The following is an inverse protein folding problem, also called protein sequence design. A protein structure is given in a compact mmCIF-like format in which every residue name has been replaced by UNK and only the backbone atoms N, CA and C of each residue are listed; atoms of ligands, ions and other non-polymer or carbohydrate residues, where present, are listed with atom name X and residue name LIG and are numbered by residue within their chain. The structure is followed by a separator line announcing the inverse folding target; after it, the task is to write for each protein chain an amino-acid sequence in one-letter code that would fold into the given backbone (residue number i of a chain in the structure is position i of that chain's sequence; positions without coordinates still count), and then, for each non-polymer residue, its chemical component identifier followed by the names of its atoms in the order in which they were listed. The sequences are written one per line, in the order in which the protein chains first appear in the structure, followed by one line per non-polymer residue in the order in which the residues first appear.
data_IF_833621870361
#
_entry.id   IF_833621870361
#
_cell.length_a   1.000
_cell.length_b   1.000
_cell.length_c   1.000
_cell.angle_alpha   90.00
_cell.angle_beta   90.00
_cell.angle_gamma   90.00
#
_symmetry.space_group_name_H-M   'P 1'
#
loop_
_entity.id
_entity.type
_entity.pdbx_description
1 polymer ?
#
# COMPACT_ATOMS: atom_id res chain seq x y z
N UNK A 1 -52.74 42.17 -8.72
CA UNK A 1 -51.46 42.18 -9.94
C UNK A 1 -50.46 42.35 -9.20
N UNK A 2 -49.93 41.13 -8.51
CA UNK A 2 -48.74 40.87 -8.00
C UNK A 2 -47.85 41.03 -8.60
N UNK A 3 -46.79 41.67 -8.53
CA UNK A 3 -44.83 41.69 -8.76
C UNK A 3 -44.34 42.27 -8.11
N UNK A 4 -43.84 42.19 -6.87
CA UNK A 4 -42.91 43.16 -6.44
C UNK A 4 -42.39 42.97 -4.92
N UNK A 5 -41.63 41.60 -5.01
CA UNK A 5 -40.66 40.62 -4.06
C UNK A 5 -40.25 40.03 -4.62
N UNK A 6 -39.25 39.81 -5.47
CA UNK A 6 -38.40 38.67 -6.05
C UNK A 6 -37.12 39.16 -6.30
N UNK A 7 -36.72 39.88 -5.86
CA UNK A 7 -35.29 40.35 -6.17
C UNK A 7 -34.18 40.81 -4.79
N UNK A 8 -34.63 40.02 -4.01
CA UNK A 8 -33.45 40.39 -2.74
C UNK A 8 -32.84 38.94 -2.50
N UNK A 9 -33.12 37.88 -2.71
CA UNK A 9 -32.46 36.65 -1.77
C UNK A 9 -32.06 35.98 -2.92
N UNK A 10 -30.46 35.90 -3.54
CA UNK A 10 -29.80 35.20 -4.33
C UNK A 10 -28.59 35.63 -4.24
N UNK A 11 -28.07 35.51 -2.80
CA UNK A 11 -26.83 35.32 -2.75
C UNK A 11 -26.11 34.42 -1.14
N UNK A 12 -26.85 33.62 -1.65
CA UNK A 12 -26.46 32.11 -0.46
C UNK A 12 -25.87 31.61 -1.11
N UNK A 13 -25.56 30.58 -1.11
CA UNK A 13 -24.68 29.26 -1.14
C UNK A 13 -24.31 29.10 -2.30
N UNK A 14 -23.19 28.81 -2.70
CA UNK A 14 -22.79 27.44 -2.77
C UNK A 14 -21.16 27.46 -3.29
N UNK A 15 -20.51 27.61 -1.72
CA UNK A 15 -19.08 27.02 -1.93
C UNK A 15 -18.73 25.42 -2.07
N UNK A 16 -19.07 25.29 -3.37
CA UNK A 16 -18.37 23.58 -3.26
C UNK A 16 -17.45 23.51 -3.42
N UNK A 17 -16.72 22.84 -2.07
CA UNK A 17 -15.73 21.76 -1.73
C UNK A 17 -15.82 20.97 -3.01
N UNK A 18 -14.57 20.73 -3.79
CA UNK A 18 -14.11 19.62 -4.63
C UNK A 18 -13.32 18.99 -3.92
N UNK A 19 -13.93 18.00 -3.30
CA UNK A 19 -12.52 16.82 -2.44
C UNK A 19 -12.15 15.78 -3.21
N UNK A 20 -11.00 16.06 -3.87
CA UNK A 20 -10.56 15.11 -5.07
C UNK A 20 -9.91 13.98 -4.20
N UNK A 21 -10.97 12.89 -4.69
CA UNK A 21 -10.54 11.33 -3.45
C UNK A 21 -9.70 10.93 -5.11
N UNK A 22 -8.15 11.18 -5.30
CA UNK A 22 -7.64 10.50 -6.13
C UNK A 22 -6.83 9.98 -5.16
N UNK A 23 -7.08 8.51 -4.67
CA UNK A 23 -6.21 7.71 -4.11
C UNK A 23 -6.53 6.10 -4.30
N UNK A 24 -7.59 5.97 -5.37
CA UNK A 24 -7.51 4.35 -6.27
C UNK A 24 -6.34 3.98 -6.31
N UNK A 25 -5.48 3.33 -5.56
CA UNK A 25 -4.80 2.61 -5.80
C UNK A 25 -4.63 1.77 -6.91
N UNK A 26 -3.72 1.81 -8.16
CA UNK A 26 -3.63 1.32 -9.51
C UNK A 26 -3.71 -0.18 -9.40
N UNK A 27 -4.57 -0.60 -8.83
CA UNK A 27 -4.93 -2.39 -8.40
C UNK A 27 -4.52 -3.05 -10.41
N UNK A 28 -3.30 -3.65 -10.18
CA UNK A 28 -3.16 -4.76 -11.54
C UNK A 28 -1.92 -4.31 -11.80
N UNK A 29 -1.06 -2.97 -11.56
CA UNK A 29 0.51 -2.40 -12.18
C UNK A 29 1.34 -3.77 -11.31
N UNK A 30 1.17 -3.86 -10.27
CA UNK A 30 1.81 -4.53 -9.15
C UNK A 30 1.41 -5.05 -8.38
N UNK A 31 1.69 -6.69 -8.60
CA UNK A 31 0.65 -7.43 -7.54
C UNK A 31 1.62 -8.64 -6.92
N UNK A 32 1.08 -8.41 -5.57
CA UNK A 32 2.30 -9.80 -5.15
C UNK A 32 2.06 -10.86 -4.47
N UNK A 33 1.79 -11.81 -4.53
CA UNK A 33 1.53 -13.46 -4.06
C UNK A 33 2.84 -14.24 -2.82
N UNK A 34 2.25 -14.41 -2.06
CA UNK A 34 1.02 -14.15 -1.13
C UNK A 34 1.39 -12.50 -0.72
N UNK A 35 0.09 -11.84 -0.55
CA UNK A 35 0.22 -10.85 0.06
C UNK A 35 -0.05 -10.45 1.67
N UNK A 36 -0.16 -12.06 1.80
CA UNK A 36 0.42 -12.00 3.91
C UNK A 36 1.24 -13.25 3.76
N UNK A 37 1.87 -12.77 4.87
CA UNK A 37 2.60 -14.04 5.80
C UNK A 37 2.16 -14.37 7.25
N UNK A 38 2.05 -15.18 7.44
CA UNK A 38 1.94 -15.42 8.90
C UNK A 38 3.17 -16.38 9.75
N UNK A 39 3.38 -15.93 10.43
CA UNK A 39 4.37 -16.20 11.50
C UNK A 39 3.29 -17.01 12.93
N UNK A 40 3.91 -18.08 13.62
CA UNK A 40 3.39 -18.93 14.65
C UNK A 40 2.84 -18.08 15.85
N UNK A 41 3.87 -17.60 16.28
CA UNK A 41 3.84 -16.70 17.49
C UNK A 41 4.13 -15.03 16.99
N UNK A 42 3.62 -14.36 17.27
CA UNK A 42 3.75 -13.03 17.75
C UNK A 42 5.67 -12.57 17.90
N UNK A 43 5.98 -11.52 16.84
CA UNK A 43 7.46 -10.93 17.11
C UNK A 43 8.39 -11.85 16.60
N UNK A 44 8.13 -13.12 15.99
CA UNK A 44 8.92 -13.86 15.19
C UNK A 44 8.77 -13.59 13.62
N UNK A 45 10.26 -13.25 13.22
CA UNK A 45 10.28 -13.26 11.71
C UNK A 45 9.59 -14.56 10.39
N UNK A 46 8.57 -13.42 10.27
CA UNK A 46 8.32 -14.19 8.98
C UNK A 46 8.76 -14.62 7.78
N UNK A 47 8.35 -15.71 7.39
CA UNK A 47 8.72 -15.95 6.49
C UNK A 47 8.41 -16.62 4.99
N UNK A 48 8.65 -16.23 3.30
CA UNK A 48 7.79 -16.35 2.55
C UNK A 48 8.45 -15.94 1.33
N UNK A 49 8.34 -16.91 0.04
CA UNK A 49 8.75 -16.60 -0.70
C UNK A 49 7.70 -15.92 -1.67
N UNK A 50 7.73 -14.35 -1.64
CA UNK A 50 6.68 -13.14 -2.73
C UNK A 50 7.57 -13.08 -3.59
N UNK A 51 6.19 -13.80 -4.79
CA UNK A 51 6.52 -12.97 -6.46
C UNK A 51 5.66 -12.07 -6.68
N UNK A 52 6.43 -10.99 -6.95
CA UNK A 52 5.83 -9.63 -8.04
C UNK A 52 5.63 -10.28 -9.18
N UNK A 53 4.63 -9.80 -9.82
CA UNK A 53 3.91 -9.72 -11.46
C UNK A 53 3.70 -8.48 -11.27
N UNK A 54 4.66 -7.95 -12.28
CA UNK A 54 4.40 -6.66 -12.62
C UNK A 54 3.77 -6.26 -13.80
N UNK A 55 2.58 -5.35 -14.30
CA UNK A 55 2.52 -4.97 -15.53
C UNK A 55 2.27 -3.22 -15.88
N UNK A 56 3.38 -2.95 -16.26
CA UNK A 56 3.58 -1.33 -16.47
C UNK A 56 2.93 -1.13 -17.29
N UNK A 57 1.70 0.04 -17.58
CA UNK A 57 1.29 0.66 -18.92
C UNK A 57 1.77 0.58 -20.34
N UNK A 58 2.92 0.81 -19.92
CA UNK A 58 3.93 0.98 -21.63
C UNK A 58 5.20 0.54 -21.35
N UNK A 59 6.34 0.48 -22.00
CA UNK A 59 7.53 -0.34 -22.19
C UNK A 59 8.14 1.06 -21.59
N UNK A 60 9.03 0.63 -20.66
CA UNK A 60 10.21 1.89 -20.03
C UNK A 60 10.94 1.31 -19.09
N UNK A 61 11.46 2.33 -18.41
CA UNK A 61 13.15 1.65 -17.72
C UNK A 61 11.75 1.81 -15.91
N UNK A 62 11.63 0.57 -15.30
CA UNK A 62 11.25 0.75 -14.18
C UNK A 62 12.36 -0.39 -12.82
N UNK A 63 12.10 0.41 -11.85
CA UNK A 63 12.70 -0.47 -10.39
C UNK A 63 11.29 -0.69 -9.26
N UNK A 64 12.17 -1.89 -8.62
CA UNK A 64 11.35 -1.89 -7.57
C UNK A 64 11.95 -1.80 -6.23
N UNK A 65 11.64 -1.22 -5.49
CA UNK A 65 11.85 -0.46 -3.94
C UNK A 65 10.87 -1.00 -2.78
N UNK A 66 11.71 -0.81 -1.73
CA UNK A 66 11.11 -1.01 -0.15
C UNK A 66 10.67 0.40 -0.09
N UNK A 67 9.45 0.27 0.61
CA UNK A 67 8.35 1.81 0.13
C UNK A 67 9.49 2.52 1.76
N UNK A 68 9.83 2.50 3.18
CA UNK A 68 10.07 2.83 3.74
C UNK A 68 11.84 3.29 3.88
N UNK A 69 12.61 2.39 3.77
CA UNK A 69 14.13 1.95 3.64
C UNK A 69 14.31 2.78 2.07
N UNK A 70 13.29 3.55 1.30
CA UNK A 70 13.49 3.49 -0.16
C UNK A 70 14.85 2.25 -0.95
N UNK A 71 15.08 1.53 -0.33
CA UNK A 71 15.96 0.63 -0.82
C UNK A 71 15.73 0.04 -2.17
N UNK A 72 15.98 -0.09 -3.51
CA UNK A 72 16.32 -0.66 -4.66
C UNK A 72 16.41 -2.41 -4.25
N UNK A 73 15.38 -2.77 -4.97
CA UNK A 73 15.17 -4.44 -5.13
C UNK A 73 16.12 -4.96 -6.36
N UNK A 74 15.48 -4.39 -7.33
CA UNK A 74 15.55 -4.49 -8.68
C UNK A 74 15.24 -3.57 -9.64
N UNK A 75 16.23 -3.32 -11.12
CA UNK A 75 15.30 -2.08 -12.11
C UNK A 75 15.45 -3.06 -13.45
N UNK A 76 14.28 -2.90 -14.09
CA UNK A 76 14.31 -3.21 -15.27
C UNK A 76 14.57 -1.87 -16.55
N UNK A 77 14.34 -2.74 -17.38
CA UNK A 77 14.54 -1.29 -18.86
C UNK A 77 13.86 -1.51 -20.07
N UNK A 78 13.63 -0.90 -20.41
CA UNK A 78 12.35 -1.37 -21.90
C UNK A 78 11.77 -2.15 -21.63
N UNK A 79 10.53 -2.66 -20.69
CA UNK A 79 10.03 -3.23 -20.25
C UNK A 79 8.57 -2.98 -19.96
N UNK A 80 7.74 -3.34 -20.30
CA UNK A 80 6.15 -3.27 -19.87
C UNK A 80 6.17 -4.44 -18.74
N UNK A 81 6.57 -6.03 -18.85
CA UNK A 81 6.22 -6.63 -18.29
C UNK A 81 6.98 -7.49 -17.41
N UNK A 82 7.33 -8.05 -16.18
CA UNK A 82 8.23 -8.75 -15.61
C UNK A 82 7.70 -9.25 -14.34
N UNK A 83 8.28 -10.69 -13.60
CA UNK A 83 8.23 -11.31 -12.71
C UNK A 83 9.49 -11.02 -11.75
N UNK A 84 9.14 -10.70 -10.20
CA UNK A 84 10.61 -10.54 -9.36
C UNK A 84 9.93 -11.50 -8.48
N UNK A 85 11.24 -12.33 -7.74
CA UNK A 85 10.91 -13.38 -6.23
C UNK A 85 11.52 -12.61 -5.80
N UNK A 86 11.29 -12.52 -4.26
CA UNK A 86 11.89 -11.87 -3.02
C UNK A 86 11.51 -13.02 -1.91
N UNK A 87 12.54 -13.54 -1.05
CA UNK A 87 12.77 -14.26 -0.35
C UNK A 87 12.27 -12.73 0.92
N UNK A 88 11.05 -12.64 1.34
CA UNK A 88 10.88 -11.85 2.33
C UNK A 88 11.12 -12.61 3.47
N UNK A 89 11.39 -11.59 4.45
CA UNK A 89 11.82 -11.66 6.16
C UNK A 89 11.67 -10.61 6.85
N UNK A 90 10.57 -10.75 7.33
CA UNK A 90 10.78 -9.12 8.40
C UNK A 90 9.31 -9.81 9.51
N UNK A 91 9.69 -9.08 10.84
CA UNK A 91 8.66 -9.03 11.68
C UNK A 91 7.86 -7.99 11.38
N UNK A 92 7.35 -7.11 11.08
CA UNK A 92 6.45 -6.01 10.72
C UNK A 92 6.08 -6.29 8.76
N UNK A 93 4.74 -5.85 8.64
CA UNK A 93 4.58 -5.48 7.30
C UNK A 93 5.30 -4.42 6.39
N UNK A 94 5.58 -4.97 4.94
CA UNK A 94 6.77 -4.11 4.49
C UNK A 94 5.65 -3.83 3.04
N UNK A 95 5.87 -2.85 2.77
CA UNK A 95 5.20 -2.40 1.49
C UNK A 95 6.17 -2.36 0.33
N UNK A 96 6.06 -2.43 -0.76
CA UNK A 96 6.92 -2.35 -1.81
C UNK A 96 6.47 -1.38 -3.01
N UNK A 97 7.49 -0.73 -3.68
CA UNK A 97 6.89 0.46 -4.46
C UNK A 97 7.38 -0.06 -6.20
N UNK A 98 6.75 -0.04 -6.66
CA UNK A 98 6.98 0.32 -8.43
C UNK A 98 6.93 1.95 -8.53
N UNK A 99 8.57 1.80 -9.23
CA UNK A 99 8.63 3.53 -9.75
C UNK A 99 9.27 3.69 -11.16
N UNK A 100 8.82 4.75 -12.07
CA UNK A 100 9.42 5.08 -13.32
C UNK A 100 11.02 5.38 -12.79
N UNK A 101 12.13 5.18 -13.70
CA UNK A 101 13.23 5.44 -13.62
C UNK A 101 13.22 7.37 -14.08
N UNK A 102 12.53 7.78 -14.74
CA UNK A 102 12.82 8.70 -15.13
C UNK A 102 12.16 10.02 -14.62
N UNK A 103 11.11 9.58 -13.84
CA UNK A 103 10.36 10.81 -12.79
C UNK A 103 10.68 10.43 -11.46
N UNK A 104 10.90 9.20 -11.14
CA UNK A 104 10.83 8.99 -9.77
C UNK A 104 9.53 8.58 -8.97
N UNK A 105 8.66 8.90 -9.93
CA UNK A 105 6.96 8.62 -9.92
C UNK A 105 6.90 7.41 -9.09
N UNK A 106 5.86 7.12 -8.29
CA UNK A 106 5.06 6.01 -7.72
C UNK A 106 4.35 5.77 -8.52
N UNK A 107 4.54 4.13 -8.96
CA UNK A 107 3.34 3.58 -10.28
C UNK A 107 2.52 2.77 -9.45
N UNK A 108 2.99 1.95 -8.53
CA UNK A 108 2.11 1.27 -7.51
C UNK A 108 2.69 1.04 -6.44
N UNK A 109 1.72 0.56 -5.15
CA UNK A 109 1.88 0.32 -3.98
C UNK A 109 1.46 -1.45 -3.78
N UNK A 110 2.48 -2.22 -3.11
CA UNK A 110 1.86 -3.50 -2.69
C UNK A 110 2.41 -3.83 -1.27
N UNK A 111 2.01 -4.42 -0.19
CA UNK A 111 2.01 -4.59 1.34
C UNK A 111 1.94 -6.09 1.75
N UNK A 112 3.74 -6.62 1.80
CA UNK A 112 2.93 -7.81 2.56
C UNK A 112 2.93 -7.71 4.12
N UNK A 113 1.70 -8.17 4.15
CA UNK A 113 1.11 -8.41 5.68
C UNK A 113 1.63 -9.42 6.24
N UNK A 114 2.42 -8.88 7.61
CA UNK A 114 2.84 -10.24 8.56
C UNK A 114 1.63 -10.18 9.57
N UNK A 115 1.27 -11.58 9.89
CA UNK A 115 -0.15 -11.55 10.44
C UNK A 115 0.20 -12.55 11.41
N UNK A 116 -0.19 -13.12 12.63
CA UNK A 116 0.43 -13.74 13.76
C UNK A 116 -0.94 -14.86 14.07
N UNK A 117 -0.58 -16.11 14.28
CA UNK A 117 -1.43 -16.96 15.03
C UNK A 117 -1.74 -17.06 16.56
N UNK A 118 -0.93 -17.32 16.92
CA UNK A 118 -0.50 -16.88 18.75
C UNK A 118 -0.19 -15.65 19.03
N UNK A 119 -1.13 -14.91 19.65
CA UNK A 119 -0.54 -13.84 20.52
C UNK A 119 0.00 -13.37 21.31
N UNK A 120 0.48 -13.01 22.02
CA UNK A 120 1.41 -13.11 23.59
C UNK A 120 0.37 -12.60 24.03
N UNK A 121 -0.08 -13.27 25.04
CA UNK A 121 -1.09 -13.11 25.96
C UNK A 121 -0.21 -12.85 27.25
N UNK A 122 0.04 -11.95 28.12
CA UNK A 122 0.48 -11.31 28.95
C UNK A 122 -0.42 -12.19 30.06
N UNK A 123 -0.37 -13.45 30.76
CA UNK A 123 -0.99 -13.69 31.41
C UNK A 123 -0.79 -12.61 33.35
N UNK A 124 -1.99 -12.24 33.82
CA UNK A 124 -1.70 -11.29 35.15
C UNK A 124 -1.21 -12.29 36.06
N UNK A 125 0.07 -12.47 36.46
CA UNK A 125 0.53 -12.99 37.92
C UNK A 125 -0.77 -11.94 39.07
N UNK A 126 -1.72 -12.90 39.65
CA UNK A 126 -2.16 -12.51 40.52
C UNK A 126 -1.46 -13.57 41.54
N UNK A 127 -0.98 -12.70 42.96
CA UNK A 127 -0.44 -13.70 43.63
C UNK A 127 -1.60 -14.78 44.41
N UNK A 128 -1.32 -15.81 44.64
CA UNK A 128 -2.08 -16.64 45.25
C UNK A 128 -1.72 -16.49 47.32
N UNK A 129 -2.07 -15.85 48.06
CA UNK A 129 -2.61 -16.09 49.35
C UNK A 129 -2.39 -17.37 49.77
N UNK A 130 -1.40 -18.27 50.48
CA UNK A 130 -1.81 -19.32 50.86
C UNK A 130 -2.20 -19.70 52.88
#
# INVERSE_FOLDING_TARGET
MYSRFAWVIMVFVSALSTESMANETRKGILNASPTKCVALNQGRTCYADVVFDISAPAAGDYCLRESESKRILQCWANTDSFTYTLNFGSVESVSYELIAKAHSDVLAVTTIEVNWVHKVRTKKRRWRLF
#
